data_IF_038590529550
#
_entry.id   IF_038590529550
#
_cell.length_a   1.000
_cell.length_b   1.000
_cell.length_c   1.000
_cell.angle_alpha   90.00
_cell.angle_beta   90.00
_cell.angle_gamma   90.00
#
_symmetry.space_group_name_H-M   'P 1'
#
loop_
_entity.id
_entity.type
_entity.pdbx_description
1 polymer ?
#
# COMPACT_ATOMS: atom_id res chain seq x y z
N UNK A 1 22.64 28.94 -60.41
CA UNK A 1 22.67 27.49 -60.92
C UNK A 1 22.93 26.89 -59.52
N UNK A 2 24.04 27.09 -58.90
CA UNK A 2 24.50 26.34 -57.33
C UNK A 2 23.55 26.36 -57.10
N UNK A 3 22.81 26.83 -56.37
CA UNK A 3 22.19 27.21 -55.20
C UNK A 3 20.64 26.44 -55.41
N UNK A 4 19.71 26.01 -56.55
CA UNK A 4 19.25 25.21 -56.77
C UNK A 4 19.90 24.07 -57.14
N UNK A 5 20.66 23.64 -57.29
CA UNK A 5 21.45 22.18 -57.22
C UNK A 5 21.78 21.65 -56.35
N UNK A 6 22.27 22.60 -55.07
CA UNK A 6 22.54 22.43 -53.54
C UNK A 6 20.89 21.80 -52.80
N UNK A 7 19.84 22.60 -53.12
CA UNK A 7 18.63 22.33 -52.81
C UNK A 7 18.24 21.02 -52.89
N UNK A 8 18.55 20.78 -54.23
CA UNK A 8 17.50 19.37 -55.08
C UNK A 8 18.83 18.20 -54.45
N UNK A 9 19.99 18.71 -54.00
CA UNK A 9 20.44 17.65 -53.18
C UNK A 9 20.12 17.15 -51.96
N UNK A 10 19.88 18.24 -51.12
CA UNK A 10 19.62 18.22 -49.37
C UNK A 10 18.29 17.68 -49.73
N UNK A 11 16.91 17.74 -50.35
CA UNK A 11 16.14 17.18 -50.49
C UNK A 11 15.85 15.54 -51.12
N UNK A 12 16.85 15.41 -51.83
CA UNK A 12 17.29 14.00 -51.95
C UNK A 12 18.08 13.22 -50.82
N UNK A 13 18.90 14.04 -50.03
CA UNK A 13 18.95 13.06 -48.97
C UNK A 13 18.61 12.91 -47.77
N UNK A 14 17.69 13.63 -47.59
CA UNK A 14 16.17 13.34 -46.62
C UNK A 14 15.27 12.89 -47.37
N UNK A 15 14.76 12.28 -48.31
CA UNK A 15 14.09 11.68 -48.67
C UNK A 15 14.76 10.04 -48.56
N UNK A 16 15.69 10.03 -48.76
CA UNK A 16 16.46 8.88 -48.66
C UNK A 16 16.37 8.39 -46.87
N UNK A 17 16.45 9.39 -46.17
CA UNK A 17 16.88 8.85 -44.75
C UNK A 17 15.01 8.46 -44.13
N UNK A 18 14.71 9.29 -44.94
CA UNK A 18 12.81 8.61 -44.60
C UNK A 18 12.57 7.56 -44.81
N UNK A 19 12.97 6.89 -45.72
CA UNK A 19 12.91 5.65 -46.46
C UNK A 19 13.59 4.38 -45.49
N UNK A 20 14.47 5.12 -44.80
CA UNK A 20 15.13 3.86 -43.86
C UNK A 20 14.22 3.71 -42.84
N UNK A 21 14.24 4.88 -42.15
CA UNK A 21 13.59 4.94 -40.93
C UNK A 21 12.11 4.63 -41.02
N UNK A 22 12.07 3.65 -41.24
CA UNK A 22 10.69 2.69 -40.60
C UNK A 22 10.52 1.49 -39.83
N UNK A 23 10.77 2.08 -38.76
CA UNK A 23 11.34 1.12 -37.76
C UNK A 23 9.80 0.84 -37.01
N UNK A 24 9.38 -0.29 -37.55
CA UNK A 24 7.75 -1.09 -36.92
C UNK A 24 8.06 -1.31 -35.47
N UNK A 25 8.08 -0.32 -34.96
CA UNK A 25 7.90 -0.69 -33.39
C UNK A 25 6.76 -1.91 -33.06
N UNK A 26 6.88 -3.56 -33.05
CA UNK A 26 6.34 -4.38 -32.31
C UNK A 26 5.92 -4.04 -31.05
N UNK A 27 4.90 -3.24 -30.87
CA UNK A 27 4.64 -3.16 -29.08
C UNK A 27 5.22 -4.61 -28.74
N UNK A 28 5.91 -4.45 -27.78
CA UNK A 28 6.40 -5.39 -27.06
C UNK A 28 5.49 -4.89 -25.34
N UNK A 29 4.49 -5.50 -25.29
CA UNK A 29 3.45 -5.69 -24.67
C UNK A 29 3.63 -7.16 -23.12
N UNK A 30 4.78 -6.25 -22.79
CA UNK A 30 5.03 -7.42 -21.40
C UNK A 30 4.05 -6.59 -20.58
N UNK A 31 2.96 -7.24 -20.64
CA UNK A 31 1.81 -7.32 -19.32
C UNK A 31 2.39 -7.78 -17.82
N UNK A 32 2.76 -7.08 -17.14
CA UNK A 32 3.38 -7.89 -16.07
C UNK A 32 1.85 -8.34 -15.44
N UNK A 33 1.62 -9.38 -15.72
CA UNK A 33 0.23 -10.30 -15.15
C UNK A 33 0.70 -10.99 -14.15
N UNK A 34 1.71 -11.20 -13.69
CA UNK A 34 2.30 -12.34 -12.74
C UNK A 34 1.15 -12.61 -11.70
N UNK A 35 0.74 -11.67 -11.11
CA UNK A 35 -0.07 -11.42 -9.88
C UNK A 35 -1.78 -11.25 -9.97
N UNK A 36 -2.30 -11.17 -11.25
CA UNK A 36 -3.58 -10.69 -11.44
C UNK A 36 -4.39 -12.11 -11.48
N UNK A 37 -3.10 -12.68 -12.09
CA UNK A 37 -4.32 -14.24 -12.58
C UNK A 37 -4.15 -15.44 -11.36
N UNK A 38 -3.87 -15.18 -9.98
CA UNK A 38 -4.24 -16.08 -8.95
C UNK A 38 -5.50 -16.14 -8.77
N UNK A 39 -5.75 -17.55 -9.59
CA UNK A 39 -6.95 -17.95 -9.06
C UNK A 39 -6.82 -18.85 -7.12
N UNK A 40 -7.17 -18.33 -6.19
CA UNK A 40 -6.89 -18.67 -5.49
C UNK A 40 -7.83 -19.75 -5.41
N UNK A 41 -7.25 -20.76 -4.84
CA UNK A 41 -8.09 -22.15 -4.13
C UNK A 41 -9.13 -21.92 -3.37
N UNK A 42 -10.70 -22.07 -4.26
CA UNK A 42 -11.35 -22.70 -2.83
C UNK A 42 -11.00 -23.37 -1.32
N UNK A 43 -11.49 -22.54 -0.15
CA UNK A 43 -11.31 -22.34 0.99
C UNK A 43 -11.87 -23.73 1.24
N UNK A 44 -11.14 -25.14 1.68
CA UNK A 44 -12.07 -25.92 1.98
C UNK A 44 -12.49 -26.08 3.17
N UNK A 45 -13.64 -26.37 3.76
CA UNK A 45 -14.01 -26.33 5.09
C UNK A 45 -14.34 -27.65 5.56
N UNK A 46 -12.98 -28.30 6.57
CA UNK A 46 -13.02 -29.16 7.02
C UNK A 46 -13.87 -29.42 8.13
N UNK A 47 -14.25 -31.10 8.13
CA UNK A 47 -15.29 -31.11 8.98
C UNK A 47 -15.58 -30.99 10.18
N UNK A 48 -14.19 -30.85 11.03
CA UNK A 48 -13.91 -30.10 12.88
C UNK A 48 -14.17 -28.80 12.67
N UNK A 49 -13.61 -28.20 11.33
CA UNK A 49 -14.01 -26.45 11.52
C UNK A 49 -15.26 -25.98 11.50
N UNK A 50 -16.32 -26.75 11.37
CA UNK A 50 -17.92 -26.48 12.06
C UNK A 50 -18.56 -27.18 12.73
N UNK A 51 -17.58 -28.68 13.14
CA UNK A 51 -18.08 -29.71 14.16
C UNK A 51 -18.78 -28.72 15.23
N UNK A 52 -19.98 -28.92 15.73
CA UNK A 52 -20.92 -28.36 16.93
C UNK A 52 -20.08 -28.38 18.06
N UNK A 53 -19.83 -30.34 17.78
CA UNK A 53 -19.69 -31.62 18.91
C UNK A 53 -17.84 -31.18 18.80
N UNK A 54 -17.62 -30.88 18.66
CA UNK A 54 -15.94 -29.82 18.89
C UNK A 54 -15.69 -28.56 19.81
N UNK A 55 -16.78 -27.49 19.21
CA UNK A 55 -16.95 -26.38 19.81
C UNK A 55 -17.77 -26.23 20.78
N UNK A 56 -18.83 -26.99 21.17
CA UNK A 56 -19.92 -26.60 21.95
C UNK A 56 -19.78 -27.89 22.84
N UNK A 57 -18.67 -28.39 23.46
CA UNK A 57 -18.24 -29.29 24.51
C UNK A 57 -18.35 -28.32 25.42
N UNK A 58 -19.26 -28.26 26.25
CA UNK A 58 -19.02 -27.03 27.36
C UNK A 58 -18.52 -27.44 28.78
N UNK A 59 -18.42 -28.84 28.45
CA UNK A 59 -17.47 -29.72 28.93
C UNK A 59 -15.80 -29.75 29.10
N UNK A 60 -15.27 -28.39 27.83
CA UNK A 60 -13.86 -28.24 28.19
C UNK A 60 -13.79 -26.85 28.91
N UNK A 61 -15.02 -26.10 29.46
CA UNK A 61 -14.95 -25.18 30.29
C UNK A 61 -14.74 -26.07 31.69
N UNK A 62 -14.29 -27.20 32.02
CA UNK A 62 -13.70 -27.47 32.93
C UNK A 62 -12.11 -27.03 33.14
N UNK A 63 -11.96 -25.64 32.95
CA UNK A 63 -11.01 -24.66 33.56
C UNK A 63 -11.04 -25.08 34.97
N UNK A 64 -10.50 -26.39 35.35
CA UNK A 64 -9.69 -26.22 36.34
C UNK A 64 -9.59 -25.32 36.92
N UNK A 65 -9.92 -24.23 38.02
CA UNK A 65 -9.75 -23.26 38.26
C UNK A 65 -8.18 -23.46 37.71
N UNK A 66 -7.44 -22.67 37.17
CA UNK A 66 -5.95 -22.64 36.76
C UNK A 66 -5.89 -21.15 38.00
N UNK A 67 -5.80 -21.33 39.41
CA UNK A 67 -5.24 -20.30 39.70
C UNK A 67 -3.95 -20.14 39.34
N UNK A 68 -3.46 -19.20 38.38
CA UNK A 68 -2.11 -18.55 38.17
C UNK A 68 -2.06 -17.92 39.08
N UNK A 69 -0.78 -18.31 39.40
CA UNK A 69 -0.37 -17.86 40.42
C UNK A 69 -0.14 -15.85 40.62
N UNK A 70 -0.84 -15.65 41.37
CA UNK A 70 -1.20 -14.39 41.74
C UNK A 70 0.48 -13.67 40.94
N UNK A 71 -0.11 -12.95 40.23
CA UNK A 71 1.19 -11.99 39.80
C UNK A 71 1.75 -10.92 40.67
N UNK A 72 2.54 -11.13 41.30
CA UNK A 72 3.00 -10.30 42.09
C UNK A 72 3.77 -9.09 41.30
N UNK A 73 3.65 -7.98 41.51
CA UNK A 73 4.51 -7.22 40.96
C UNK A 73 5.60 -6.97 41.91
N UNK A 74 7.06 -6.81 40.77
CA UNK A 74 8.08 -6.96 41.38
C UNK A 74 8.78 -5.76 41.76
N UNK A 75 10.04 -5.51 42.97
CA UNK A 75 10.03 -4.23 43.26
C UNK A 75 10.25 -3.07 42.22
N UNK A 76 11.21 -3.97 41.05
CA UNK A 76 11.76 -2.93 39.94
C UNK A 76 10.24 -2.43 39.38
N UNK A 77 9.27 -2.75 39.42
CA UNK A 77 7.90 -2.49 38.64
C UNK A 77 7.32 -1.80 39.57
N UNK A 78 7.47 -1.14 40.54
CA UNK A 78 6.75 -0.26 41.20
C UNK A 78 7.44 0.82 42.21
N UNK A 79 8.93 0.62 41.80
CA UNK A 79 9.74 1.44 42.54
C UNK A 79 10.30 2.77 42.23
N UNK A 80 9.27 3.86 42.88
CA UNK A 80 9.42 5.37 42.29
C UNK A 80 10.62 5.30 41.65
N UNK A 81 11.66 5.39 42.74
CA UNK A 81 12.99 5.31 42.30
C UNK A 81 13.69 4.91 41.23
N UNK A 82 13.27 3.73 40.92
CA UNK A 82 13.31 2.89 39.21
C UNK A 82 13.00 3.80 37.78
N UNK A 83 12.00 3.81 38.51
CA UNK A 83 11.22 4.74 37.14
C UNK A 83 11.11 6.40 36.96
N UNK A 84 11.80 6.84 37.80
CA UNK A 84 11.93 8.71 38.95
C UNK A 84 12.86 8.92 37.92
N UNK A 85 13.11 8.96 36.72
CA UNK A 85 14.54 9.20 36.13
C UNK A 85 14.02 10.29 34.84
N UNK A 86 12.57 10.94 35.37
CA UNK A 86 11.93 12.19 34.31
C UNK A 86 13.30 13.80 34.53
N UNK A 87 13.81 13.22 36.01
CA UNK A 87 15.17 14.84 35.84
C UNK A 87 16.14 14.51 35.08
N UNK A 88 16.94 13.33 35.13
CA UNK A 88 17.99 13.17 34.42
C UNK A 88 18.07 12.50 32.94
N UNK A 89 16.52 12.20 32.40
CA UNK A 89 17.03 11.82 30.97
C UNK A 89 16.30 13.27 29.91
N UNK A 90 15.28 14.12 30.70
CA UNK A 90 15.42 15.62 30.55
C UNK A 90 16.10 16.04 30.06
N UNK A 91 17.49 16.21 30.91
CA UNK A 91 18.59 17.26 30.23
C UNK A 91 19.71 16.78 29.57
N UNK A 92 19.65 15.29 29.10
CA UNK A 92 20.53 14.86 27.75
C UNK A 92 19.79 14.89 26.84
N UNK A 93 18.47 14.67 26.64
CA UNK A 93 17.64 14.70 25.00
C UNK A 93 17.01 15.63 24.82
N UNK A 94 17.97 16.68 24.03
CA UNK A 94 17.73 17.67 23.32
C UNK A 94 17.81 17.22 22.38
N UNK A 95 16.54 16.52 21.59
CA UNK A 95 17.01 15.76 20.34
C UNK A 95 17.10 16.95 19.05
N UNK A 96 17.78 16.72 18.49
CA UNK A 96 17.78 17.49 17.05
C UNK A 96 16.38 17.62 16.63
N UNK A 97 16.00 19.34 16.60
CA UNK A 97 14.84 19.79 15.90
C UNK A 97 14.68 18.51 14.35
N UNK A 98 13.35 18.15 14.64
CA UNK A 98 13.52 17.28 13.18
C UNK A 98 13.33 18.45 12.07
N UNK A 99 14.23 19.06 11.13
CA UNK A 99 14.12 19.82 10.27
C UNK A 99 13.52 18.85 9.13
N UNK A 100 12.18 19.86 8.31
CA UNK A 100 12.04 19.09 7.37
C UNK A 100 12.73 19.68 6.27
N UNK A 101 13.08 18.19 5.18
CA UNK A 101 13.84 18.27 4.29
C UNK A 101 13.33 19.15 2.81
N UNK A 102 14.17 20.09 1.60
CA UNK A 102 13.58 20.89 1.17
C UNK A 102 12.31 20.10 0.33
N UNK A 103 12.75 19.08 -0.34
CA UNK A 103 11.64 18.26 -0.81
C UNK A 103 10.52 18.09 -0.22
N UNK A 104 9.83 17.56 1.11
CA UNK A 104 9.29 17.72 2.43
C UNK A 104 8.38 19.04 1.78
N UNK A 105 8.80 20.43 1.92
CA UNK A 105 8.05 21.44 1.59
C UNK A 105 7.78 21.80 0.75
N UNK A 106 8.53 21.51 -0.74
CA UNK A 106 8.00 22.20 -1.94
C UNK A 106 7.17 21.47 -2.84
N UNK A 107 6.47 22.35 -3.31
CA UNK A 107 4.98 22.13 -3.59
C UNK A 107 5.25 20.86 -5.01
N UNK A 108 6.15 21.95 -5.88
CA UNK A 108 6.79 21.31 -7.09
C UNK A 108 7.38 19.43 -7.00
N UNK A 109 7.33 19.59 -5.47
CA UNK A 109 8.54 17.95 -5.67
C UNK A 109 7.12 16.95 -5.04
N UNK A 110 5.84 17.66 -5.39
CA UNK A 110 4.42 16.48 -4.79
C UNK A 110 3.34 16.85 -6.26
N UNK A 111 3.56 17.56 -6.98
CA UNK A 111 3.48 18.07 -8.55
C UNK A 111 3.41 17.17 -9.35
N UNK A 112 2.57 15.82 -9.13
CA UNK A 112 2.03 14.97 -10.49
C UNK A 112 1.87 15.69 -11.83
N UNK A 113 2.47 16.48 -12.77
CA UNK A 113 2.62 16.45 -13.69
C UNK A 113 0.96 15.62 -14.79
N UNK A 114 -0.01 16.45 -14.94
CA UNK A 114 -0.90 15.42 -15.99
C UNK A 114 -0.16 15.12 -17.23
N UNK A 115 0.77 13.86 -16.90
CA UNK A 115 1.21 13.10 -18.44
C UNK A 115 0.19 13.00 -18.64
N UNK A 116 0.40 12.66 -20.75
CA UNK A 116 -0.52 12.33 -20.90
C UNK A 116 -1.23 10.57 -20.75
N UNK A 117 -1.01 9.97 -19.76
CA UNK A 117 -1.29 8.69 -19.36
C UNK A 117 -1.47 9.06 -17.99
N UNK A 118 -2.07 9.55 -17.00
CA UNK A 118 -2.78 9.67 -16.14
C UNK A 118 -3.98 8.96 -16.79
N UNK A 119 -4.00 7.58 -16.14
CA UNK A 119 -5.01 6.81 -15.78
C UNK A 119 -5.64 7.51 -14.59
N UNK A 120 -6.91 8.26 -15.13
CA UNK A 120 -7.84 9.26 -14.54
C UNK A 120 -8.95 7.76 -14.00
N UNK A 121 -8.37 7.27 -12.93
CA UNK A 121 -9.22 6.10 -11.93
C UNK A 121 -10.56 7.31 -11.70
N UNK A 122 -11.24 7.11 -12.73
CA UNK A 122 -12.63 7.70 -12.21
C UNK A 122 -13.28 6.62 -11.57
N UNK A 123 -13.07 6.92 -9.64
CA UNK A 123 -13.81 5.88 -8.88
C UNK A 123 -14.83 6.68 -9.34
N UNK A 124 -16.01 5.53 -9.78
CA UNK A 124 -17.37 5.80 -9.85
C UNK A 124 -17.74 6.40 -8.04
N UNK A 125 -18.47 7.70 -8.03
CA UNK A 125 -19.76 8.22 -6.99
C UNK A 125 -19.79 6.49 -5.89
N UNK A 126 -19.24 6.18 -4.83
CA UNK A 126 -20.06 5.41 -4.29
C UNK A 126 -21.08 6.23 -3.55
N UNK A 127 -22.15 5.03 -4.25
CA UNK A 127 -23.25 5.27 -3.34
C UNK A 127 -23.67 4.09 -2.22
N UNK A 128 -23.88 4.45 -1.35
CA UNK A 128 -24.03 4.00 -0.24
C UNK A 128 -25.56 2.91 -0.53
N UNK A 129 -25.63 1.31 -0.46
CA UNK A 129 -26.58 0.82 -1.05
C UNK A 129 -27.80 0.88 -0.05
N UNK A 130 -28.91 0.06 -0.16
CA UNK A 130 -29.83 0.22 0.62
C UNK A 130 -29.75 -0.41 2.32
N UNK A 131 -28.92 -1.67 2.17
CA UNK A 131 -28.93 -2.61 3.12
C UNK A 131 -27.53 -2.00 4.00
N UNK A 132 -26.98 -0.91 3.61
CA UNK A 132 -25.62 0.08 4.33
C UNK A 132 -26.46 1.32 5.07
N UNK A 133 -27.41 0.87 4.95
CA UNK A 133 -28.41 2.50 5.89
C UNK A 133 -29.58 1.72 6.54
N UNK A 134 -29.91 0.43 6.15
CA UNK A 134 -31.17 0.08 6.81
C UNK A 134 -30.78 -0.34 8.40
N UNK A 135 -31.40 0.27 9.38
CA UNK A 135 -31.58 0.37 10.80
C UNK A 135 -32.19 -0.99 11.11
N UNK A 136 -32.87 -1.82 10.33
CA UNK A 136 -33.70 -3.35 10.72
C UNK A 136 -32.38 -4.12 10.17
N UNK A 137 -31.31 -3.54 9.11
CA UNK A 137 -30.24 -4.91 9.20
C UNK A 137 -29.39 -4.89 10.24
N UNK A 138 -28.82 -3.71 10.74
CA UNK A 138 -27.86 -3.71 11.50
C UNK A 138 -28.62 -3.33 13.36
N UNK A 139 -29.70 -2.94 13.72
CA UNK A 139 -29.89 -3.26 14.62
C UNK A 139 -30.60 -4.08 15.03
N UNK A 140 -29.86 -5.46 15.56
CA UNK A 140 -30.36 -6.88 16.30
C UNK A 140 -30.84 -6.14 17.82
#
# INVERSE_FOLDING_TARGET
MKTRNYLKTVALIIAVIFTVVTANATEKVTKASSHENIVETSLNIENWMTNEAIWNTSDVCNFVEAQEETLNLENWMTNSDVWSTSTDWAVETTEANLELEGWMTNDFDWKVEPTATVETETEGNLSLEDWMINERVWNM
#
